data_IF_409920933806
#
_entry.id   IF_409920933806
#
_cell.length_a   1.000
_cell.length_b   1.000
_cell.length_c   1.000
_cell.angle_alpha   90.00
_cell.angle_beta   90.00
_cell.angle_gamma   90.00
#
_symmetry.space_group_name_H-M   'P 1'
#
loop_
_entity.id
_entity.type
_entity.pdbx_description
1 polymer ?
#
# COMPACT_ATOMS: atom_id res chain seq x y z
N UNK A 1 51.58 17.72 4.44
CA UNK A 1 50.55 17.69 3.41
C UNK A 1 49.95 16.43 4.09
N UNK A 2 48.83 16.44 3.02
CA UNK A 2 47.87 17.26 2.48
C UNK A 2 48.42 16.60 1.28
N UNK A 3 47.17 16.33 0.12
CA UNK A 3 45.79 16.32 -0.38
C UNK A 3 45.19 14.66 -0.22
N UNK A 4 43.63 14.09 -0.47
CA UNK A 4 42.58 14.57 -0.40
C UNK A 4 41.50 13.81 -0.07
N UNK A 5 40.42 14.17 0.92
CA UNK A 5 39.16 13.22 0.31
C UNK A 5 38.72 13.28 -1.23
N UNK A 6 37.26 11.73 -1.14
CA UNK A 6 36.76 11.23 -2.05
C UNK A 6 35.56 11.14 -1.45
N UNK A 7 34.49 11.80 -1.49
CA UNK A 7 32.98 11.11 -1.42
C UNK A 7 32.38 11.30 -2.52
N UNK A 8 31.80 10.25 -2.80
CA UNK A 8 30.57 10.57 -4.22
C UNK A 8 29.44 9.63 -2.96
N UNK A 9 28.40 10.69 -2.93
CA UNK A 9 27.47 11.45 -3.90
C UNK A 9 26.39 11.11 -4.40
N UNK A 10 25.66 10.42 -4.38
CA UNK A 10 24.58 10.84 -4.90
C UNK A 10 24.22 11.47 -5.94
N UNK A 11 23.35 10.78 -7.37
CA UNK A 11 22.65 12.39 -7.78
C UNK A 11 20.99 11.35 -8.19
N UNK A 12 20.17 11.82 -8.29
CA UNK A 12 18.83 11.64 -8.54
C UNK A 12 18.94 12.22 -9.55
N UNK A 13 18.20 11.78 -10.81
CA UNK A 13 17.71 12.87 -12.00
C UNK A 13 16.16 12.54 -11.86
N UNK A 14 15.41 13.65 -11.57
CA UNK A 14 14.15 13.76 -11.49
C UNK A 14 13.75 14.95 -13.04
N UNK A 15 13.39 14.06 -14.06
CA UNK A 15 12.93 14.68 -15.68
C UNK A 15 11.59 15.15 -15.74
N UNK A 16 11.72 16.23 -14.82
CA UNK A 16 10.46 16.57 -14.57
C UNK A 16 10.64 18.42 -15.74
N UNK A 17 10.28 18.26 -16.87
CA UNK A 17 10.13 19.20 -17.53
C UNK A 17 8.91 19.38 -18.61
N UNK A 18 8.31 20.89 -18.28
CA UNK A 18 7.08 21.01 -18.23
C UNK A 18 7.17 21.84 -19.91
N UNK A 19 6.60 20.96 -20.61
CA UNK A 19 6.32 21.26 -22.03
C UNK A 19 4.76 22.13 -22.17
N UNK A 20 4.46 23.27 -21.74
CA UNK A 20 3.55 23.70 -22.78
C UNK A 20 3.60 25.10 -24.01
N UNK A 21 3.70 25.01 -25.26
CA UNK A 21 3.86 25.49 -25.88
C UNK A 21 2.70 25.97 -26.96
N UNK A 22 2.08 26.73 -26.84
CA UNK A 22 1.00 27.21 -27.72
C UNK A 22 1.20 27.77 -28.94
N UNK A 23 0.89 27.05 -29.97
CA UNK A 23 1.44 27.61 -31.53
C UNK A 23 0.22 27.57 -32.04
N UNK A 24 -0.71 28.94 -32.36
CA UNK A 24 -1.57 29.19 -33.62
C UNK A 24 -0.98 29.34 -35.40
N UNK A 25 -1.14 28.48 -35.99
CA UNK A 25 -0.80 29.13 -37.90
C UNK A 25 -2.31 28.18 -38.33
N UNK A 26 -2.41 28.87 -39.23
CA UNK A 26 -3.99 28.89 -40.07
C UNK A 26 -4.06 28.51 -41.22
N UNK A 27 -4.82 27.30 -41.44
CA UNK A 27 -5.93 27.39 -42.45
C UNK A 27 -4.75 26.87 -44.30
N UNK A 28 -4.85 25.31 -44.85
CA UNK A 28 -5.09 25.24 -46.01
C UNK A 28 -5.99 23.90 -46.04
N UNK A 29 -6.91 24.05 -46.88
CA UNK A 29 -8.25 22.90 -47.41
C UNK A 29 -7.76 22.50 -49.05
N UNK A 30 -7.28 21.39 -48.83
CA UNK A 30 -7.61 20.49 -50.01
C UNK A 30 -8.19 18.72 -49.95
N UNK A 31 -8.97 18.32 -50.35
CA UNK A 31 -9.64 17.44 -50.45
C UNK A 31 -8.93 16.33 -51.43
N UNK A 32 -8.32 14.85 -51.09
CA UNK A 32 -7.76 13.56 -51.40
C UNK A 32 -7.86 12.48 -50.38
N UNK A 33 -8.39 11.57 -51.36
CA UNK A 33 -8.68 10.31 -51.07
C UNK A 33 -7.37 9.93 -51.98
N UNK A 34 -6.92 8.43 -51.85
CA UNK A 34 -7.10 7.28 -50.56
C UNK A 34 -5.78 7.69 -49.55
N UNK A 35 -5.54 6.55 -49.03
CA UNK A 35 -5.76 5.01 -48.28
C UNK A 35 -5.17 4.43 -47.02
N UNK A 36 -5.67 3.45 -46.81
CA UNK A 36 -5.23 2.73 -45.68
C UNK A 36 -3.82 2.65 -44.98
N UNK A 37 -3.70 3.10 -43.62
CA UNK A 37 -2.67 2.69 -42.77
C UNK A 37 -3.32 2.32 -41.26
N UNK A 38 -4.17 1.44 -41.33
CA UNK A 38 -4.76 1.08 -39.82
C UNK A 38 -3.27 0.26 -38.68
N UNK A 39 -3.20 0.99 -38.46
CA UNK A 39 -1.39 0.95 -37.32
C UNK A 39 -2.41 0.19 -36.11
N UNK A 40 -2.42 -1.32 -36.17
CA UNK A 40 -2.72 -2.14 -35.12
C UNK A 40 -1.78 -2.23 -34.27
N UNK A 41 -1.67 -1.17 -33.33
CA UNK A 41 -0.76 -0.64 -32.07
C UNK A 41 -1.83 0.34 -30.96
N UNK A 42 -3.07 0.15 -30.79
CA UNK A 42 -3.61 0.30 -29.59
C UNK A 42 -3.02 -0.58 -28.56
N UNK A 43 -2.15 -0.22 -27.85
CA UNK A 43 -1.65 -0.86 -26.65
C UNK A 43 -2.31 -0.01 -25.78
N UNK A 44 -3.27 -1.25 -25.24
CA UNK A 44 -4.51 -0.63 -24.44
C UNK A 44 -3.62 0.18 -23.28
N UNK A 45 -3.65 1.36 -22.79
CA UNK A 45 -3.44 2.14 -21.65
C UNK A 45 -4.19 1.24 -20.91
N UNK A 46 -3.61 0.77 -19.53
CA UNK A 46 -4.44 0.06 -18.71
C UNK A 46 -5.17 0.60 -17.81
N UNK A 47 -6.67 0.24 -17.81
CA UNK A 47 -7.61 0.63 -17.87
C UNK A 47 -8.07 0.90 -16.22
N UNK A 48 -8.16 2.21 -16.16
CA UNK A 48 -8.19 2.81 -14.64
C UNK A 48 -9.47 1.77 -13.35
N UNK A 49 -9.07 1.44 -12.52
CA UNK A 49 -9.68 0.77 -11.35
C UNK A 49 -10.60 1.76 -11.02
N UNK A 50 -12.11 1.74 -11.52
CA UNK A 50 -13.18 2.43 -11.70
C UNK A 50 -14.14 1.63 -10.31
N UNK A 51 -13.80 0.51 -9.91
CA UNK A 51 -14.79 -0.35 -8.44
C UNK A 51 -14.42 0.48 -7.52
N UNK A 52 -15.46 -0.51 -6.22
CA UNK A 52 -15.34 0.42 -5.04
C UNK A 52 -14.16 0.67 -4.31
N UNK A 53 -13.42 1.88 -4.34
CA UNK A 53 -12.23 2.12 -3.17
C UNK A 53 -13.05 2.33 -1.70
N UNK A 54 -12.64 0.92 -0.71
CA UNK A 54 -13.21 1.22 0.41
C UNK A 54 -12.43 2.04 0.78
N UNK A 55 -12.83 3.57 1.91
CA UNK A 55 -12.22 4.02 2.48
C UNK A 55 -11.22 3.87 3.07
N UNK A 56 -10.81 2.82 4.11
CA UNK A 56 -9.87 2.17 4.83
C UNK A 56 -8.62 1.53 4.00
N UNK A 57 -8.39 1.26 2.79
CA UNK A 57 -7.75 0.39 2.19
C UNK A 57 -6.60 0.81 2.43
N UNK A 58 -5.58 -0.42 2.97
CA UNK A 58 -4.01 0.07 3.23
C UNK A 58 -3.50 0.62 2.41
N UNK A 59 -2.68 1.13 2.05
CA UNK A 59 -2.05 1.93 0.55
C UNK A 59 -2.61 2.29 -0.27
N UNK A 60 -3.78 2.20 -0.48
CA UNK A 60 -4.60 2.35 -1.55
C UNK A 60 -4.62 3.57 -2.37
N UNK A 61 -4.71 5.68 -1.28
CA UNK A 61 -4.52 6.30 -1.80
C UNK A 61 -3.40 7.16 -1.63
N UNK A 62 -2.29 7.53 -1.04
CA UNK A 62 -1.34 8.27 -1.16
C UNK A 62 -0.38 7.58 -1.79
N UNK A 63 0.41 8.15 -2.98
CA UNK A 63 2.32 7.00 -3.41
C UNK A 63 3.04 6.89 -2.66
N UNK A 64 3.31 7.53 -1.35
CA UNK A 64 4.17 7.24 -0.13
C UNK A 64 3.50 7.27 1.08
N UNK A 65 3.55 6.95 2.49
CA UNK A 65 3.93 6.43 3.73
C UNK A 65 5.12 6.11 4.08
N UNK A 66 4.69 7.06 5.25
CA UNK A 66 5.96 6.70 6.72
C UNK A 66 4.95 6.14 7.72
N UNK A 67 6.23 5.19 8.38
CA UNK A 67 5.68 4.29 9.79
C UNK A 67 7.08 4.26 10.65
N UNK A 68 6.68 4.39 11.87
CA UNK A 68 7.64 4.35 12.58
C UNK A 68 7.19 2.61 13.38
N UNK A 69 7.97 2.00 13.09
CA UNK A 69 8.16 0.84 13.66
C UNK A 69 8.58 1.12 15.39
N UNK A 70 8.09 0.63 15.84
CA UNK A 70 8.50 0.95 18.24
C UNK A 70 9.22 -0.65 18.34
N UNK A 71 9.98 -0.64 19.14
CA UNK A 71 10.21 -1.68 19.73
C UNK A 71 12.16 -0.89 20.65
N UNK A 72 12.72 -1.90 20.76
CA UNK A 72 14.27 -1.50 21.72
C UNK A 72 14.94 -0.23 21.22
N UNK A 73 14.71 -0.56 19.57
CA UNK A 73 15.36 0.28 19.03
C UNK A 73 14.15 0.99 17.86
N UNK A 74 14.22 1.96 18.19
CA UNK A 74 12.56 2.40 17.30
C UNK A 74 13.38 2.66 15.45
N UNK A 75 12.71 2.41 14.40
CA UNK A 75 13.18 2.53 12.97
C UNK A 75 12.22 2.96 12.42
N UNK A 76 12.12 3.57 11.13
CA UNK A 76 11.71 4.19 10.06
C UNK A 76 11.13 3.41 9.13
N UNK A 77 9.52 3.07 8.75
CA UNK A 77 9.22 2.37 7.41
C UNK A 77 8.45 2.99 6.30
N UNK A 78 9.62 3.32 5.21
CA UNK A 78 9.01 3.95 3.84
C UNK A 78 8.13 2.76 3.46
N UNK A 79 6.65 3.18 2.74
CA UNK A 79 5.54 2.33 1.99
C UNK A 79 5.40 3.15 1.32
N UNK A 80 6.12 2.62 -0.56
CA UNK A 80 5.57 3.21 -1.73
C UNK A 80 4.97 1.99 -2.48
N UNK A 81 3.62 2.84 -3.22
CA UNK A 81 2.76 2.07 -3.83
C UNK A 81 3.38 2.30 -5.52
N UNK A 82 4.45 1.68 -5.63
CA UNK A 82 5.24 1.08 -7.02
C UNK A 82 4.27 0.96 -8.29
N UNK A 83 3.23 0.47 -7.92
CA UNK A 83 2.10 0.16 -9.71
C UNK A 83 0.93 0.73 -8.42
N UNK A 84 0.27 0.95 -9.64
CA UNK A 84 -1.19 1.54 -9.16
C UNK A 84 -1.82 0.42 -9.26
N UNK A 85 -3.70 -0.28 -8.86
CA UNK A 85 -4.47 -0.37 -9.44
C UNK A 85 -4.35 -0.53 -10.67
N UNK A 86 -4.82 -1.84 -11.44
CA UNK A 86 -4.86 -2.53 -12.65
C UNK A 86 -6.22 -3.00 -12.38
N UNK A 87 -6.85 -3.31 -14.14
CA UNK A 87 -7.93 -3.38 -14.48
C UNK A 87 -8.99 -4.32 -13.37
N UNK A 88 -8.17 -5.66 -12.74
CA UNK A 88 -8.26 -6.34 -12.56
C UNK A 88 -7.92 -5.91 -10.52
N UNK A 89 -8.05 -4.85 -10.09
CA UNK A 89 -7.75 -3.93 -8.67
C UNK A 89 -6.53 -4.50 -8.24
N UNK A 90 -5.58 -4.48 -9.28
CA UNK A 90 -4.12 -5.78 -8.51
C UNK A 90 -3.54 -4.60 -8.40
N UNK A 91 -2.97 -4.32 -7.45
CA UNK A 91 -1.62 -2.92 -6.94
C UNK A 91 -0.48 -3.70 -5.75
N UNK A 92 0.89 -3.24 -6.42
CA UNK A 92 1.87 -3.73 -5.68
C UNK A 92 2.53 -2.41 -4.53
N UNK A 93 2.95 -2.66 -3.32
CA UNK A 93 3.56 -1.74 -2.29
C UNK A 93 4.91 -2.23 -2.16
N UNK A 94 6.19 -1.41 -2.20
CA UNK A 94 7.34 -2.09 -1.55
C UNK A 94 7.93 -1.16 -0.49
N UNK A 95 8.11 -1.85 0.86
CA UNK A 95 7.92 -1.39 2.25
C UNK A 95 9.29 -1.49 2.58
N UNK A 96 10.46 -0.26 2.88
CA UNK A 96 11.72 -0.42 3.23
C UNK A 96 12.02 0.15 4.50
N UNK A 97 12.74 -0.30 5.44
CA UNK A 97 13.63 -0.71 6.60
C UNK A 97 14.96 -0.16 6.73
N UNK A 98 15.53 0.91 6.54
CA UNK A 98 16.86 1.28 6.35
C UNK A 98 17.87 0.62 7.26
N UNK A 99 17.57 1.13 8.47
CA UNK A 99 18.04 0.59 9.54
C UNK A 99 18.85 -1.15 9.99
N UNK A 100 17.90 -1.68 9.11
CA UNK A 100 18.20 -3.47 8.93
C UNK A 100 18.07 -3.50 8.12
N UNK A 101 18.45 -2.55 7.24
CA UNK A 101 18.52 -3.31 5.42
C UNK A 101 17.23 -4.44 5.43
N UNK A 102 15.94 -4.14 6.07
CA UNK A 102 14.82 -5.04 5.21
C UNK A 102 14.22 -4.27 3.76
N UNK A 103 13.75 -5.00 2.92
CA UNK A 103 12.75 -4.88 1.80
C UNK A 103 11.60 -5.98 1.88
N UNK A 104 10.54 -5.50 1.23
CA UNK A 104 9.75 -6.41 1.53
C UNK A 104 8.21 -6.01 0.33
N UNK A 105 7.93 -6.79 -0.80
CA UNK A 105 6.88 -5.95 -1.78
C UNK A 105 5.49 -7.30 -1.29
N UNK A 106 4.79 -6.67 -1.38
CA UNK A 106 2.98 -6.82 -1.34
C UNK A 106 2.36 -6.12 -2.20
N UNK A 107 2.11 -7.78 -2.49
CA UNK A 107 0.59 -7.81 -3.76
C UNK A 107 -0.54 -7.86 -3.53
N UNK A 108 -1.40 -6.64 -3.69
CA UNK A 108 -2.67 -6.44 -3.18
C UNK A 108 -3.40 -6.92 -4.25
N UNK A 109 -5.23 -6.91 -4.12
CA UNK A 109 -6.07 -6.80 -4.95
C UNK A 109 -7.24 -6.62 -4.30
N UNK A 110 -8.06 -5.19 -4.85
CA UNK A 110 -9.05 -5.21 -4.46
C UNK A 110 -10.26 -5.61 -4.90
N UNK A 111 -11.22 -6.68 -4.19
CA UNK A 111 -12.76 -7.17 -4.49
C UNK A 111 -13.92 -6.49 -4.01
N UNK A 112 -14.91 -7.13 -4.81
CA UNK A 112 -15.89 -6.93 -3.74
C UNK A 112 -16.75 -6.62 -2.61
N UNK A 113 -15.55 -8.20 -2.26
CA UNK A 113 -15.39 -8.68 -0.61
C UNK A 113 -14.52 -7.59 0.62
N UNK A 114 -13.78 -7.28 -0.44
CA UNK A 114 -12.66 -7.02 0.66
C UNK A 114 -11.27 -6.74 -0.01
N UNK A 115 -10.61 -5.84 0.69
CA UNK A 115 -8.69 -6.19 0.26
C UNK A 115 -8.00 -7.29 0.67
N UNK A 116 -7.68 -8.59 -0.47
CA UNK A 116 -6.84 -9.23 0.05
C UNK A 116 -5.29 -9.20 -0.60
N UNK A 117 -4.18 -9.66 0.51
CA UNK A 117 -2.69 -9.92 0.45
C UNK A 117 -3.16 -11.04 -0.55
N UNK A 118 -2.22 -10.88 -1.79
CA UNK A 118 -2.40 -12.09 -3.00
C UNK A 118 -0.75 -12.81 -2.62
N UNK A 119 0.16 -11.82 -2.17
CA UNK A 119 1.46 -12.37 -2.22
C UNK A 119 2.43 -11.62 -1.73
N UNK A 120 3.10 -12.20 -0.60
CA UNK A 120 4.53 -11.19 0.25
C UNK A 120 5.59 -11.96 -0.22
N UNK A 121 7.15 -10.95 -0.61
CA UNK A 121 7.98 -11.24 -1.27
C UNK A 121 9.36 -10.49 -0.58
N UNK A 122 9.80 -11.35 0.24
CA UNK A 122 11.16 -10.99 1.70
C UNK A 122 12.50 -10.65 0.28
N UNK A 123 13.22 -9.45 0.94
CA UNK A 123 14.37 -8.94 0.21
C UNK A 123 13.97 -8.21 -1.18
N UNK A 124 12.99 -7.89 -1.69
CA UNK A 124 12.60 -6.43 -2.48
C UNK A 124 13.87 -5.97 -2.70
N UNK A 125 15.40 -5.79 -3.34
CA UNK A 125 16.00 -5.45 -3.64
C UNK A 125 16.70 -4.57 -4.70
N UNK A 126 15.45 -5.01 -5.71
CA UNK A 126 15.46 -4.80 -7.16
C UNK A 126 14.02 -4.58 -7.74
N UNK A 127 13.46 -3.47 -8.72
CA UNK A 127 12.37 -3.16 -8.56
C UNK A 127 11.60 -3.94 -9.87
N UNK A 128 10.59 -4.59 -9.90
CA UNK A 128 9.89 -5.29 -10.87
C UNK A 128 8.47 -5.72 -10.41
N UNK A 129 7.56 -5.76 -11.39
CA UNK A 129 5.90 -6.23 -11.64
C UNK A 129 6.01 -7.04 -11.10
N UNK A 130 5.42 -7.40 -9.73
CA UNK A 130 5.36 -8.80 -9.09
C UNK A 130 3.55 -9.04 -9.40
N UNK A 131 2.52 -8.60 -9.53
CA UNK A 131 1.59 -8.26 -9.57
C UNK A 131 0.52 -9.48 -10.50
N UNK A 132 1.53 -9.75 -12.00
CA UNK A 132 1.13 -10.72 -12.49
C UNK A 132 2.02 -11.90 -12.34
N UNK A 133 2.98 -12.27 -11.19
CA UNK A 133 4.26 -12.98 -10.96
C UNK A 133 3.21 -14.52 -10.93
N UNK A 134 4.11 -15.53 -11.53
CA UNK A 134 3.62 -16.80 -10.85
C UNK A 134 3.50 -17.03 -9.53
N UNK A 135 4.23 -16.70 -8.79
CA UNK A 135 4.02 -17.09 -7.17
C UNK A 135 3.20 -16.21 -6.71
N UNK A 136 2.66 -14.93 -7.40
CA UNK A 136 1.46 -14.24 -6.79
C UNK A 136 0.21 -14.64 -7.22
N UNK A 137 0.12 -15.85 -8.51
CA UNK A 137 -1.06 -16.07 -9.02
C UNK A 137 -1.44 -17.29 -8.49
N UNK A 138 -0.14 -18.53 -7.32
CA UNK A 138 -0.45 -19.21 -6.96
C UNK A 138 -0.81 -19.33 -5.46
N UNK A 139 -0.44 -18.38 -4.87
CA UNK A 139 -0.56 -18.50 -3.16
C UNK A 139 -2.18 -18.20 -3.12
N UNK A 140 -2.40 -18.89 -2.10
CA UNK A 140 -4.27 -18.35 -1.36
C UNK A 140 -3.98 -17.25 -0.73
N UNK A 141 -5.54 -15.95 -1.32
CA UNK A 141 -5.11 -15.14 -0.93
C UNK A 141 -5.72 -14.61 0.62
N UNK A 142 -5.08 -14.20 1.11
CA UNK A 142 -5.19 -13.83 2.87
C UNK A 142 -6.45 -12.24 2.43
N UNK A 143 -7.74 -12.42 3.27
CA UNK A 143 -8.86 -11.09 3.66
C UNK A 143 -7.74 -10.33 4.17
N UNK A 144 -7.27 -9.27 4.06
CA UNK A 144 -6.62 -7.85 4.78
C UNK A 144 -7.78 -7.72 5.85
N UNK A 145 -8.74 -6.95 4.70
CA UNK A 145 -10.06 -5.76 5.47
C UNK A 145 -11.32 -6.61 4.64
N UNK A 146 -12.69 -6.54 5.40
CA UNK A 146 -13.52 -7.13 4.37
C UNK A 146 -14.15 -5.82 3.78
N UNK A 147 -14.95 -5.44 2.51
CA UNK A 147 -15.66 -4.13 2.23
C UNK A 147 -16.78 -3.69 3.07
N UNK A 148 -17.47 -4.80 3.78
CA UNK A 148 -18.22 -4.43 4.59
C UNK A 148 -17.56 -4.38 6.16
N UNK A 149 -17.62 -3.28 6.78
CA UNK A 149 -16.59 -3.03 7.95
C UNK A 149 -17.99 -3.13 9.25
N UNK A 150 -18.30 -3.87 9.59
CA UNK A 150 -19.61 -4.29 11.01
C UNK A 150 -19.00 -4.68 12.67
N UNK A 151 -18.98 -4.20 13.25
CA UNK A 151 -18.70 -4.89 14.60
C UNK A 151 -19.22 -6.33 14.96
N UNK A 152 -18.28 -7.49 16.01
CA UNK A 152 -18.43 -8.69 15.93
C UNK A 152 -18.11 -8.83 14.79
N UNK A 153 -18.40 -8.70 13.43
CA UNK A 153 -17.44 -9.41 11.97
C UNK A 153 -16.11 -9.71 12.47
N UNK A 154 -16.30 -11.26 12.31
CA UNK A 154 -15.20 -12.23 12.35
C UNK A 154 -14.57 -12.53 11.24
N UNK A 155 -13.23 -12.85 10.84
CA UNK A 155 -12.85 -13.63 9.38
C UNK A 155 -11.40 -13.97 9.58
N UNK A 156 -10.88 -15.02 8.51
CA UNK A 156 -9.29 -15.48 8.60
C UNK A 156 -8.55 -14.44 7.79
N UNK A 157 -7.34 -14.38 8.46
CA UNK A 157 -6.21 -13.45 8.13
C UNK A 157 -5.19 -14.05 8.30
N UNK A 158 -4.99 -15.29 7.72
CA UNK A 158 -4.23 -16.07 7.54
C UNK A 158 -4.93 -17.33 6.62
N UNK A 159 -4.07 -18.03 5.79
CA UNK A 159 -4.00 -18.80 4.48
C UNK A 159 -4.53 -19.98 5.34
N UNK A 160 -3.92 -20.39 6.40
CA UNK A 160 -4.22 -21.98 7.37
C UNK A 160 -5.54 -21.50 8.43
N UNK A 161 -6.02 -20.66 9.00
CA UNK A 161 -6.70 -19.90 9.58
C UNK A 161 -6.59 -20.42 10.48
N UNK A 162 -5.34 -19.96 10.97
CA UNK A 162 -4.36 -20.11 12.35
C UNK A 162 -4.74 -18.30 13.16
N UNK A 163 -4.79 -17.55 12.17
CA UNK A 163 -4.77 -16.10 12.99
C UNK A 163 -6.59 -15.57 12.27
N UNK A 164 -7.08 -15.32 13.43
CA UNK A 164 -8.60 -14.55 13.15
C UNK A 164 -8.69 -12.92 13.70
N UNK A 165 -9.16 -12.58 12.56
CA UNK A 165 -9.26 -11.04 13.11
C UNK A 165 -10.92 -10.91 13.03
N UNK A 166 -11.58 -9.86 14.25
CA UNK A 166 -12.94 -9.46 14.64
C UNK A 166 -13.00 -8.06 14.67
N UNK A 167 -13.52 -7.17 14.28
CA UNK A 167 -13.63 -6.19 14.12
C UNK A 167 -14.73 -5.60 15.63
N UNK A 168 -13.78 -4.62 16.16
CA UNK A 168 -14.23 -4.42 17.78
C UNK A 168 -14.97 -3.13 17.57
N UNK A 169 -14.70 -2.52 17.39
CA UNK A 169 -15.16 -1.02 17.36
C UNK A 169 -15.26 -0.14 16.16
N UNK A 170 -16.43 0.48 15.22
CA UNK A 170 -16.20 1.29 14.25
C UNK A 170 -16.93 2.80 14.56
N UNK A 171 -16.18 4.08 13.68
CA UNK A 171 -16.29 5.24 14.06
C UNK A 171 -15.74 5.76 15.21
N UNK A 172 -14.33 5.21 15.50
CA UNK A 172 -14.02 5.35 16.67
C UNK A 172 -13.29 6.89 16.28
N UNK A 173 -12.82 7.34 17.53
CA UNK A 173 -12.13 8.73 17.44
C UNK A 173 -10.52 8.35 18.14
N UNK A 174 -9.43 8.26 16.89
CA UNK A 174 -8.07 8.18 17.86
C UNK A 174 -7.14 9.34 17.27
N UNK A 175 -6.37 9.82 18.36
CA UNK A 175 -5.50 10.66 18.31
C UNK A 175 -3.68 10.09 18.19
N UNK A 176 -2.82 10.73 17.14
CA UNK A 176 -1.36 9.86 17.35
C UNK A 176 -0.79 11.18 16.51
N UNK A 177 0.70 11.40 17.25
CA UNK A 177 1.10 12.10 16.47
C UNK A 177 0.93 13.94 16.57
N UNK A 178 -0.17 14.17 17.35
CA UNK A 178 -0.77 15.74 17.27
C UNK A 178 -1.85 15.27 16.50
N UNK A 179 -2.36 14.38 15.60
CA UNK A 179 -3.42 14.36 14.73
C UNK A 179 -4.28 13.31 15.31
N UNK A 180 -5.71 13.82 14.92
CA UNK A 180 -6.92 13.18 15.70
C UNK A 180 -7.62 12.81 14.32
N UNK A 181 -7.25 11.85 14.11
CA UNK A 181 -8.21 10.47 12.86
C UNK A 181 -9.98 10.64 13.54
N UNK A 182 -10.66 10.87 12.72
CA UNK A 182 -12.13 10.35 12.75
C UNK A 182 -12.73 8.93 11.89
N UNK A 183 -14.12 8.08 12.08
CA UNK A 183 -14.69 7.69 12.15
C UNK A 183 -13.31 6.33 11.96
N UNK A 184 -12.27 6.28 12.71
CA UNK A 184 -11.57 4.96 12.99
C UNK A 184 -12.23 3.82 12.95
N UNK A 185 -11.77 2.82 12.62
CA UNK A 185 -12.01 1.35 12.80
C UNK A 185 -11.07 0.40 13.40
N UNK A 186 -10.99 -0.01 14.27
CA UNK A 186 -10.74 -1.20 15.29
C UNK A 186 -10.98 -2.50 15.20
N UNK A 187 -9.65 -3.43 14.57
CA UNK A 187 -9.53 -4.53 14.14
C UNK A 187 -8.48 -5.49 15.02
N UNK A 188 -9.05 -6.62 15.97
CA UNK A 188 -8.30 -7.31 16.63
C UNK A 188 -8.14 -8.46 16.12
N UNK A 189 -7.05 -8.78 16.04
CA UNK A 189 -6.18 -9.95 15.64
C UNK A 189 -6.09 -11.16 16.79
N UNK A 190 -6.69 -12.25 16.72
CA UNK A 190 -6.16 -13.70 17.61
C UNK A 190 -5.54 -14.07 16.82
N UNK A 191 -4.30 -15.21 17.19
CA UNK A 191 -3.07 -16.10 17.05
C UNK A 191 -3.45 -17.47 17.63
N UNK A 192 -4.34 -18.53 16.99
CA UNK A 192 -4.59 -19.46 17.51
C UNK A 192 -3.71 -20.34 18.51
N UNK A 193 -2.10 -19.85 17.29
CA UNK A 193 -0.75 -20.55 18.00
C UNK A 193 -0.25 -19.90 19.21
N UNK A 194 -0.51 -18.35 19.31
CA UNK A 194 -0.01 -17.78 20.85
C UNK A 194 -0.67 -17.04 21.07
N UNK A 195 -1.55 -17.72 22.45
CA UNK A 195 -2.42 -16.80 22.78
C UNK A 195 -1.94 -15.77 24.07
N UNK A 196 -0.23 -15.33 24.21
CA UNK A 196 0.06 -14.78 24.97
C UNK A 196 -0.54 -12.86 24.95
N UNK A 197 -1.06 -12.43 23.57
CA UNK A 197 -0.98 -11.35 23.39
C UNK A 197 -2.40 -11.48 21.75
N UNK A 198 -3.10 -10.39 21.99
CA UNK A 198 -3.64 -9.77 20.92
C UNK A 198 -3.28 -8.57 20.15
N UNK A 199 -3.22 -8.83 18.88
CA UNK A 199 -2.82 -7.63 17.82
C UNK A 199 -3.90 -6.84 17.16
N UNK A 200 -4.07 -5.39 17.59
CA UNK A 200 -5.22 -4.71 17.35
C UNK A 200 -4.51 -3.72 16.27
N UNK A 201 -5.33 -3.55 14.74
CA UNK A 201 -4.69 -2.76 13.67
C UNK A 201 -6.18 -1.73 14.03
N UNK A 202 -5.68 -0.24 14.00
CA UNK A 202 -6.31 0.78 13.71
C UNK A 202 -6.29 0.81 12.15
N UNK A 203 -7.36 1.35 11.36
CA UNK A 203 -7.33 1.89 10.59
C UNK A 203 -8.22 3.13 10.09
N UNK A 204 -7.81 4.08 9.46
CA UNK A 204 -8.71 5.43 9.29
C UNK A 204 -9.14 5.81 7.84
N UNK A 205 -10.38 6.40 7.37
CA UNK A 205 -10.48 6.94 5.95
C UNK A 205 -9.95 7.67 5.27
N UNK A 206 -9.29 7.41 4.16
CA UNK A 206 -8.30 7.77 3.20
C UNK A 206 -6.63 7.65 3.33
N UNK A 207 -6.45 7.04 5.06
CA UNK A 207 -5.20 6.91 4.98
C UNK A 207 -4.90 4.95 4.98
N UNK A 208 -5.99 4.66 5.24
CA UNK A 208 -5.50 3.20 5.66
C UNK A 208 -5.23 2.64 6.76
N UNK A 209 -4.39 1.95 7.20
CA UNK A 209 -3.71 1.59 8.31
C UNK A 209 -3.00 2.38 9.20
N UNK A 210 -3.27 3.05 9.98
CA UNK A 210 -2.54 3.98 10.56
C UNK A 210 -1.83 3.91 12.08
N UNK A 211 -2.44 2.65 12.74
CA UNK A 211 -1.52 1.97 14.38
C UNK A 211 -2.14 0.67 14.06
N UNK A 212 -0.90 -0.07 14.72
CA UNK A 212 -0.68 -1.62 14.76
C UNK A 212 -0.01 -1.80 16.41
N UNK A 213 -1.14 -1.93 17.35
CA UNK A 213 -0.58 -2.49 18.94
C UNK A 213 -0.44 -3.69 19.37
N UNK A 214 -0.20 -3.97 20.16
CA UNK A 214 0.00 -5.14 20.80
C UNK A 214 -0.28 -5.33 21.90
N UNK A 215 -1.57 -5.95 22.58
CA UNK A 215 -1.71 -5.96 24.01
C UNK A 215 -1.98 -7.19 24.29
N UNK A 216 -1.26 -7.11 25.91
CA UNK A 216 -0.89 -8.60 26.79
C UNK A 216 -2.27 -8.80 27.88
N UNK A 217 -2.29 -9.90 27.69
CA UNK A 217 -3.09 -10.83 28.53
C UNK A 217 -3.45 -10.02 29.96
N UNK A 218 -2.54 -8.81 30.49
CA UNK A 218 -2.88 -8.04 31.83
C UNK A 218 -3.39 -6.70 30.97
N UNK A 219 -3.57 -6.67 29.91
CA UNK A 219 -4.62 -5.48 29.13
C UNK A 219 -3.35 -4.14 28.51
N UNK A 220 -2.14 -4.93 29.06
CA UNK A 220 -1.01 -3.46 28.74
C UNK A 220 -0.55 -3.53 27.54
N UNK A 221 -0.97 -2.14 26.69
CA UNK A 221 -0.61 -2.20 25.66
C UNK A 221 0.87 -1.76 24.57
N UNK A 222 1.41 -2.03 23.81
CA UNK A 222 2.78 -1.13 23.00
C UNK A 222 2.21 -0.92 21.53
N UNK A 223 2.11 0.00 21.53
CA UNK A 223 2.33 0.08 19.74
C UNK A 223 3.34 -0.07 19.51
N UNK A 224 3.49 -1.37 17.93
CA UNK A 224 4.48 -1.55 17.37
C UNK A 224 4.82 -0.40 16.12
N UNK A 225 3.88 -0.24 15.29
CA UNK A 225 3.89 0.75 14.44
C UNK A 225 3.00 1.49 14.14
N UNK A 226 3.23 2.69 13.63
CA UNK A 226 2.78 4.38 13.43
C UNK A 226 2.77 5.07 12.42
N UNK A 227 1.55 5.31 12.00
CA UNK A 227 1.89 6.46 10.32
C UNK A 227 2.52 8.32 11.22
N UNK A 228 3.49 8.21 10.28
CA UNK A 228 4.07 9.39 10.45
C UNK A 228 3.67 10.81 9.36
N UNK A 229 3.64 10.47 8.59
CA UNK A 229 3.35 10.67 7.08
C UNK A 229 2.56 9.77 5.84
N UNK A 230 1.68 10.30 5.19
CA UNK A 230 1.30 9.87 3.91
C UNK A 230 1.05 11.15 2.71
N UNK A 231 1.31 10.64 1.50
CA UNK A 231 1.73 11.61 0.46
C UNK A 231 1.34 10.97 -0.63
#
# INVERSE_FOLDING_TARGET
>A
MLLLKSKKIIRCIVSVIFFICVSFLIINSTTGTTINAQSENDIDAPTEYHGPVNPYTPYGQYVSYQYQINGSQPMIQDVIREYQPDSNGIFQVAMFTVENNSAICQVYQIRDQGIYLLASYDNYYNVEDLRNAPTTLSQTPVLVLPSNIQEGMSYASSADGTKIRTVVETSMNYEINDVAYQDVVKIEEEDLTHSDYVTNYYYAPAYGLIVVERVNQAGESQILLQIMSAQ
#
